data_IF_569262627042
#
_entry.id   IF_569262627042
#
_cell.length_a   1.000
_cell.length_b   1.000
_cell.length_c   1.000
_cell.angle_alpha   90.00
_cell.angle_beta   90.00
_cell.angle_gamma   90.00
#
_symmetry.space_group_name_H-M   'P 1'
#
loop_
_entity.id
_entity.type
_entity.pdbx_description
1 polymer ?
#
# COMPACT_ATOMS: atom_id res chain seq x y z
N UNK A 1 -6.51 -6.94 13.78
CA UNK A 1 -5.53 -8.10 13.89
C UNK A 1 -4.89 -8.24 12.56
N UNK A 2 -3.55 -8.63 12.71
CA UNK A 2 -2.07 -9.14 11.93
C UNK A 2 -0.90 -8.07 12.36
N UNK A 3 -0.74 -8.67 13.80
CA UNK A 3 0.17 -8.12 14.13
C UNK A 3 1.51 -8.66 13.41
N UNK A 4 1.24 -10.04 13.05
CA UNK A 4 2.51 -11.05 12.67
C UNK A 4 3.06 -10.46 10.72
N UNK A 5 4.02 -9.83 10.92
CA UNK A 5 4.57 -9.90 9.45
C UNK A 5 4.14 -8.46 8.70
N UNK A 6 3.94 -7.67 9.81
CA UNK A 6 3.45 -6.30 8.76
C UNK A 6 4.69 -5.72 8.44
N UNK A 7 5.66 -6.27 8.89
CA UNK A 7 7.01 -4.97 7.91
C UNK A 7 7.08 -6.29 6.49
N UNK A 8 7.29 -7.33 6.48
CA UNK A 8 7.38 -8.15 5.13
C UNK A 8 6.00 -7.97 4.48
N UNK A 9 4.56 -7.70 4.96
CA UNK A 9 3.71 -7.20 3.96
C UNK A 9 4.16 -5.50 3.41
N UNK A 10 4.50 -4.81 4.15
CA UNK A 10 5.19 -3.76 3.47
C UNK A 10 6.07 -4.11 2.36
N UNK A 11 6.83 -4.70 2.80
CA UNK A 11 7.92 -4.91 1.91
C UNK A 11 8.05 -5.61 0.36
N UNK A 12 6.91 -6.31 0.24
CA UNK A 12 5.90 -7.07 -0.76
C UNK A 12 5.15 -5.95 -1.20
N UNK A 13 4.61 -5.54 -0.30
CA UNK A 13 3.82 -3.71 -1.35
C UNK A 13 4.71 -3.21 -1.70
N UNK A 14 5.80 -3.11 -1.94
CA UNK A 14 7.21 -2.03 -2.09
C UNK A 14 7.93 -2.56 -2.89
N UNK A 15 7.69 -3.99 -3.61
CA UNK A 15 7.87 -4.36 -4.30
C UNK A 15 7.79 -4.23 -5.91
N UNK A 16 8.07 -4.70 -6.79
CA UNK A 16 7.83 -4.53 -8.72
C UNK A 16 6.17 -5.36 -8.36
N UNK A 17 5.68 -4.27 -9.28
CA UNK A 17 3.97 -4.15 -9.49
C UNK A 17 3.66 -3.95 -7.98
N UNK A 18 4.18 -3.51 -7.33
CA UNK A 18 3.79 -2.80 -6.21
C UNK A 18 2.81 -1.67 -5.42
N UNK A 19 2.88 -0.72 -4.68
CA UNK A 19 2.21 0.41 -4.45
C UNK A 19 2.69 1.53 -5.58
N UNK A 20 3.83 1.60 -6.02
CA UNK A 20 4.97 2.52 -6.77
C UNK A 20 3.72 2.32 -8.21
N UNK A 21 3.58 2.08 -9.21
CA UNK A 21 2.73 1.28 -9.68
C UNK A 21 1.52 0.90 -10.53
N UNK A 22 0.54 1.78 -9.15
CA UNK A 22 -0.48 2.15 -9.41
C UNK A 22 -0.16 4.35 -9.87
N UNK A 23 -0.98 3.80 -11.15
CA UNK A 23 -0.81 5.20 -12.10
C UNK A 23 -1.79 6.12 -11.83
N UNK A 24 -2.62 5.88 -10.24
CA UNK A 24 -3.53 6.53 -10.14
C UNK A 24 -4.62 6.94 -11.04
N UNK A 25 -5.15 5.77 -12.15
CA UNK A 25 -6.20 6.39 -12.89
C UNK A 25 -7.70 6.31 -12.48
N UNK A 26 -8.05 5.81 -11.15
CA UNK A 26 -9.14 5.55 -10.36
C UNK A 26 -10.31 4.60 -11.20
N UNK A 27 -9.94 3.72 -12.21
CA UNK A 27 -10.93 2.96 -12.55
C UNK A 27 -11.48 1.79 -11.41
N UNK A 28 -10.70 1.67 -10.60
CA UNK A 28 -11.21 0.81 -9.45
C UNK A 28 -12.21 1.43 -8.94
N UNK A 29 -12.39 2.43 -9.22
CA UNK A 29 -13.92 3.57 -8.25
C UNK A 29 -14.86 3.03 -9.34
N UNK A 30 -14.47 3.40 -10.38
CA UNK A 30 -16.02 3.63 -11.14
C UNK A 30 -16.36 1.41 -11.56
N UNK A 31 -15.43 0.44 -11.59
CA UNK A 31 -15.81 -0.44 -11.79
C UNK A 31 -16.42 -1.21 -10.95
N UNK A 32 -16.06 -1.18 -9.67
CA UNK A 32 -16.42 -2.19 -8.41
C UNK A 32 -17.36 -2.35 -8.25
N UNK A 33 -18.61 -3.33 -8.52
CA UNK A 33 -19.53 -3.85 -8.23
C UNK A 33 -20.07 -4.23 -6.87
N UNK A 34 -18.87 -3.81 -5.95
CA UNK A 34 -18.95 -3.75 -4.18
C UNK A 34 -18.88 -2.55 -3.63
N UNK A 35 -18.84 -1.70 -4.40
CA UNK A 35 -18.59 -0.29 -3.65
C UNK A 35 -17.44 -0.19 -2.85
N UNK A 36 -15.99 -1.14 -3.08
CA UNK A 36 -15.29 -1.20 -1.97
C UNK A 36 -14.33 0.46 -2.02
N UNK A 37 -14.12 0.70 -1.15
CA UNK A 37 -13.26 2.24 -0.89
C UNK A 37 -11.84 1.84 -0.89
N UNK A 38 -11.39 1.28 -2.27
CA UNK A 38 -9.83 1.03 -2.83
C UNK A 38 -8.52 1.73 -2.85
N UNK A 39 -9.17 3.40 -3.00
CA UNK A 39 -8.69 4.23 -2.97
C UNK A 39 -7.70 4.30 -1.64
N UNK A 40 -9.22 4.50 -0.36
CA UNK A 40 -8.54 5.09 0.54
C UNK A 40 -7.74 3.90 1.63
N UNK A 41 -8.01 2.69 0.55
CA UNK A 41 -6.88 1.62 1.60
C UNK A 41 -5.30 2.13 0.92
N UNK A 42 -5.43 2.24 -0.08
CA UNK A 42 -4.21 2.61 -1.44
C UNK A 42 -3.58 3.73 -0.30
N UNK A 43 -4.66 4.67 -0.18
CA UNK A 43 -3.86 6.08 0.31
C UNK A 43 -3.09 5.61 1.87
N UNK A 44 -4.36 4.62 2.54
CA UNK A 44 -3.46 4.51 3.88
C UNK A 44 -2.02 3.45 3.88
N UNK A 45 -1.74 2.28 2.65
CA UNK A 45 -1.05 1.57 2.73
C UNK A 45 0.40 2.72 1.66
N UNK A 46 0.01 3.79 1.14
CA UNK A 46 1.30 4.37 0.56
C UNK A 46 1.91 5.36 1.66
N UNK A 47 1.16 5.42 2.99
CA UNK A 47 1.40 6.64 4.07
C UNK A 47 1.95 5.49 4.78
N UNK A 48 2.04 4.19 4.58
CA UNK A 48 2.85 2.91 6.18
C UNK A 48 3.88 2.59 4.98
N UNK A 49 4.30 2.45 3.45
CA UNK A 49 5.19 2.46 3.02
C UNK A 49 6.05 3.11 2.79
N UNK A 50 5.87 4.87 2.56
CA UNK A 50 6.59 5.98 3.12
C UNK A 50 7.17 5.64 4.71
N UNK A 51 6.44 5.64 5.29
CA UNK A 51 6.81 5.32 6.36
C UNK A 51 7.68 4.13 7.18
N UNK A 52 7.86 3.15 6.45
CA UNK A 52 8.42 1.68 6.13
C UNK A 52 10.24 2.27 5.87
N UNK A 53 9.82 2.94 3.97
CA UNK A 53 10.84 3.34 4.00
C UNK A 53 11.96 3.86 5.04
N UNK A 54 11.19 5.43 5.53
CA UNK A 54 12.20 6.11 6.27
C UNK A 54 12.74 5.16 7.36
N UNK A 55 12.13 4.00 7.85
CA UNK A 55 12.55 3.26 8.93
C UNK A 55 13.93 2.74 8.32
N UNK A 56 13.61 1.80 7.25
CA UNK A 56 14.58 0.99 6.51
C UNK A 56 15.78 1.74 6.14
N UNK A 57 15.82 3.18 6.26
CA UNK A 57 16.67 3.90 6.26
C UNK A 57 17.64 4.80 7.58
N UNK A 58 16.87 4.79 8.78
CA UNK A 58 17.22 5.43 9.84
C UNK A 58 17.56 4.77 10.72
N UNK A 59 16.75 3.70 10.65
CA UNK A 59 16.14 2.59 11.87
C UNK A 59 17.07 1.04 12.00
N UNK A 60 17.78 0.79 10.61
CA UNK A 60 18.05 -0.10 10.51
C UNK A 60 19.21 -0.07 10.16
#
# INVERSE_FOLDING_TARGET
TGVYGKEDRLHAVMGKGGITDCGNAQNCVEVCPKDIPLTDAIARLGRQTTAQWLRDMFVK
#
